data_IF_639128825625
#
_entry.id   IF_639128825625
#
_cell.length_a   1.000
_cell.length_b   1.000
_cell.length_c   1.000
_cell.angle_alpha   90.00
_cell.angle_beta   90.00
_cell.angle_gamma   90.00
#
_symmetry.space_group_name_H-M   'P 1'
#
loop_
_entity.id
_entity.type
_entity.pdbx_description
1 polymer ?
#
# COMPACT_ATOMS: atom_id res chain seq x y z
N UNK A 1 16.05 -4.63 23.02
CA UNK A 1 15.35 -4.25 22.08
C UNK A 1 14.92 -2.87 22.47
N UNK A 2 15.42 -1.61 22.16
CA UNK A 2 14.93 -0.28 22.48
C UNK A 2 14.52 0.23 21.39
N UNK A 3 12.81 0.75 21.80
CA UNK A 3 12.30 1.49 20.88
C UNK A 3 13.10 3.09 21.14
N UNK A 4 12.84 3.93 20.16
CA UNK A 4 13.29 5.27 20.51
C UNK A 4 12.39 6.10 21.54
N UNK A 5 12.67 6.77 22.68
CA UNK A 5 12.49 7.53 23.02
C UNK A 5 11.31 8.86 22.71
N UNK A 6 10.35 9.62 23.63
CA UNK A 6 9.83 9.92 23.08
C UNK A 6 9.76 11.18 22.22
N UNK A 7 10.61 11.98 23.18
CA UNK A 7 11.68 13.01 22.90
C UNK A 7 12.21 13.13 21.07
N UNK A 8 12.41 12.06 20.39
CA UNK A 8 13.15 11.75 18.96
C UNK A 8 11.52 11.96 18.36
N UNK A 9 10.55 12.13 19.19
CA UNK A 9 9.58 11.81 17.53
C UNK A 9 9.53 13.17 17.52
N UNK A 10 9.46 14.12 18.49
CA UNK A 10 9.02 15.84 17.88
C UNK A 10 9.71 16.14 16.44
N UNK A 11 10.58 15.46 15.64
CA UNK A 11 10.89 15.53 14.39
C UNK A 11 9.89 15.08 13.89
N UNK A 12 8.25 14.41 13.99
CA UNK A 12 7.55 14.48 12.97
C UNK A 12 6.55 15.07 13.21
N UNK A 13 5.98 15.65 12.13
CA UNK A 13 4.20 15.97 11.78
C UNK A 13 3.36 15.53 12.57
N UNK A 14 2.42 16.02 13.38
CA UNK A 14 1.37 15.44 14.21
C UNK A 14 0.81 14.24 13.71
N UNK A 15 0.48 14.50 12.63
CA UNK A 15 -0.12 13.13 11.31
C UNK A 15 0.54 11.97 11.97
N UNK A 16 1.88 12.04 11.72
CA UNK A 16 2.81 10.68 11.41
C UNK A 16 2.82 10.03 12.83
N UNK A 17 2.58 10.84 14.51
CA UNK A 17 2.81 9.94 15.55
C UNK A 17 1.47 8.99 15.80
N UNK A 18 0.73 8.66 14.89
CA UNK A 18 -0.02 7.33 14.61
C UNK A 18 0.38 6.01 14.52
N UNK A 19 1.93 5.87 13.76
CA UNK A 19 2.14 4.63 13.70
C UNK A 19 3.19 4.56 15.09
N UNK A 20 2.90 3.63 15.72
CA UNK A 20 3.19 3.23 16.49
C UNK A 20 4.44 2.54 16.61
N UNK A 21 5.53 3.02 17.47
CA UNK A 21 6.94 2.60 17.50
C UNK A 21 7.18 2.10 16.76
N UNK A 22 8.38 3.14 15.98
CA UNK A 22 9.87 2.94 15.51
C UNK A 22 10.82 1.49 16.04
N UNK A 23 11.05 0.68 15.58
CA UNK A 23 11.75 -0.59 15.98
C UNK A 23 13.25 -0.01 15.23
N UNK A 24 14.43 0.37 15.65
CA UNK A 24 16.15 0.43 14.89
C UNK A 24 15.92 -0.79 14.08
N UNK A 25 15.41 -1.86 13.61
CA UNK A 25 15.42 -2.54 13.33
C UNK A 25 15.05 -2.31 12.08
N UNK A 26 13.54 -1.20 11.85
CA UNK A 26 12.94 -0.65 10.59
C UNK A 26 13.88 0.40 10.25
N UNK A 27 14.35 1.13 10.29
CA UNK A 27 15.55 1.80 10.20
C UNK A 27 16.48 1.82 9.80
N UNK A 28 17.19 0.02 10.38
CA UNK A 28 18.54 -0.21 9.98
C UNK A 28 18.68 -0.57 8.58
N UNK A 29 17.16 -1.57 7.88
CA UNK A 29 17.18 -2.02 6.93
C UNK A 29 17.36 -0.09 5.40
N UNK A 30 17.56 0.96 6.17
CA UNK A 30 17.99 1.83 5.70
C UNK A 30 18.90 1.50 5.01
N UNK A 31 19.92 1.38 5.32
CA UNK A 31 21.42 1.53 5.90
C UNK A 31 22.07 -0.26 5.30
N UNK A 32 22.38 -0.09 3.22
CA UNK A 32 22.80 -1.45 2.92
C UNK A 32 21.46 -1.99 1.97
N UNK A 33 22.17 -3.04 1.60
CA UNK A 33 21.56 -4.11 0.13
C UNK A 33 20.35 -4.66 1.18
N UNK A 34 19.42 -4.25 1.88
CA UNK A 34 18.06 -4.66 2.37
C UNK A 34 16.74 -4.51 1.75
N UNK A 35 15.78 -5.31 1.72
CA UNK A 35 14.69 -5.00 1.04
C UNK A 35 14.26 -4.14 1.79
N UNK A 36 12.97 -3.39 1.78
CA UNK A 36 12.03 -2.27 2.34
C UNK A 36 11.01 -3.39 2.89
N UNK A 37 10.46 -2.86 3.90
CA UNK A 37 9.22 -3.54 4.87
C UNK A 37 8.07 -3.24 4.84
N UNK A 38 6.87 -3.64 4.94
CA UNK A 38 5.55 -2.60 4.60
C UNK A 38 5.65 -1.46 5.92
N UNK A 39 6.32 -1.47 6.88
CA UNK A 39 6.61 -0.48 7.91
C UNK A 39 6.66 0.73 7.12
N UNK A 40 7.95 0.98 6.24
CA UNK A 40 8.27 1.64 5.91
C UNK A 40 7.81 2.59 4.85
N UNK A 41 7.21 1.42 3.79
CA UNK A 41 6.35 1.74 3.05
C UNK A 41 5.25 3.14 3.50
N UNK A 42 4.92 1.88 4.25
CA UNK A 42 3.38 2.73 4.83
C UNK A 42 4.00 4.05 5.57
N UNK A 43 4.95 4.42 6.03
CA UNK A 43 5.44 5.67 6.71
C UNK A 43 5.61 6.50 5.60
N UNK A 44 6.64 6.09 4.79
CA UNK A 44 6.47 7.34 3.30
C UNK A 44 5.12 7.76 2.79
N UNK A 45 4.29 6.43 2.03
CA UNK A 45 3.44 7.26 1.83
C UNK A 45 2.27 8.07 2.88
N UNK A 46 2.28 7.69 4.49
CA UNK A 46 1.87 8.71 5.14
C UNK A 46 2.99 10.05 4.86
N UNK A 47 3.85 10.27 4.60
CA UNK A 47 4.53 11.48 4.83
C UNK A 47 4.62 11.82 3.61
N UNK A 48 4.38 11.53 2.17
CA UNK A 48 4.09 11.61 1.03
C UNK A 48 2.54 12.52 1.02
N UNK A 49 1.61 11.54 1.42
CA UNK A 49 -0.09 12.53 2.05
C UNK A 49 0.50 13.49 2.68
N UNK A 50 0.78 14.21 3.58
CA UNK A 50 1.33 15.08 4.92
C UNK A 50 1.95 15.94 3.87
N UNK A 51 3.02 15.93 3.21
CA UNK A 51 3.90 16.98 2.97
C UNK A 51 4.02 17.36 1.47
N UNK A 52 3.09 16.48 0.73
CA UNK A 52 2.82 16.87 -0.25
C UNK A 52 1.29 17.84 -0.75
N UNK A 53 0.52 18.06 0.63
CA UNK A 53 -0.57 18.42 0.44
C UNK A 53 -1.48 17.74 -0.64
N UNK A 54 -1.45 16.36 -0.83
CA UNK A 54 -1.92 16.19 -1.94
C UNK A 54 -3.91 16.08 -1.69
N UNK A 55 -4.40 16.78 -2.90
CA UNK A 55 -5.59 16.48 -2.79
C UNK A 55 -6.42 15.50 -2.60
N UNK A 56 -7.96 15.16 -1.78
CA UNK A 56 -8.17 14.07 -1.06
C UNK A 56 -9.01 13.08 -2.25
N UNK A 57 -8.49 13.43 -3.80
CA UNK A 57 -8.74 12.47 -4.39
C UNK A 57 -7.29 11.59 -4.46
N UNK A 58 -6.39 11.77 -4.32
CA UNK A 58 -5.19 10.94 -4.21
C UNK A 58 -5.43 9.84 -2.82
N UNK A 59 -5.38 8.63 -3.27
CA UNK A 59 -5.53 7.44 -1.87
C UNK A 59 -4.15 6.72 -2.38
N UNK A 60 -3.00 6.45 -1.33
CA UNK A 60 -1.68 5.79 -1.32
C UNK A 60 -2.24 4.82 -0.44
N UNK A 61 -2.20 3.52 -0.64
CA UNK A 61 -2.60 2.44 -0.16
C UNK A 61 -1.54 1.78 1.15
N UNK A 62 -2.11 1.38 2.25
CA UNK A 62 -1.40 0.65 2.87
C UNK A 62 -0.76 -0.41 2.15
N UNK A 63 0.28 -1.21 2.60
CA UNK A 63 0.60 -2.33 1.95
C UNK A 63 0.08 -3.39 2.57
N UNK A 64 -0.28 -3.48 3.90
CA UNK A 64 -0.83 -4.60 4.50
C UNK A 64 -2.38 -4.87 3.51
N UNK A 65 -3.22 -3.49 3.18
CA UNK A 65 -4.34 -3.59 3.03
C UNK A 65 -3.98 -3.95 1.42
N UNK A 66 -3.49 -3.64 0.54
CA UNK A 66 -3.27 -3.86 -0.57
C UNK A 66 -2.84 -5.08 -0.90
N UNK A 67 -2.18 -5.73 -0.23
CA UNK A 67 -1.87 -7.41 -0.17
C UNK A 67 -3.02 -8.05 -0.03
N UNK A 68 -3.42 -7.85 1.77
CA UNK A 68 -4.77 -8.24 1.95
C UNK A 68 -5.78 -7.96 0.34
N UNK A 69 -6.06 -7.19 -0.18
CA UNK A 69 -6.81 -7.39 -1.54
C UNK A 69 -6.75 -8.35 -2.43
N UNK A 70 -5.40 -8.43 -2.85
CA UNK A 70 -5.03 -9.49 -3.88
C UNK A 70 -4.56 -10.31 -3.47
N UNK A 71 -4.72 -11.04 -2.03
CA UNK A 71 -4.33 -12.28 -1.36
C UNK A 71 -5.77 -12.56 -0.86
N UNK A 72 -6.98 -12.22 -0.84
CA UNK A 72 -7.73 -12.96 0.06
C UNK A 72 -8.88 -13.92 0.11
N UNK A 73 -8.40 -14.59 0.54
CA UNK A 73 -9.13 -16.17 0.39
C UNK A 73 -10.88 -16.15 -0.63
N UNK A 74 -11.83 -15.02 -0.14
CA UNK A 74 -13.00 -15.07 -0.74
C UNK A 74 -13.15 -13.70 -1.25
N UNK A 75 -13.02 -13.66 -2.26
CA UNK A 75 -13.20 -12.02 -3.12
C UNK A 75 -14.71 -11.61 -2.63
N UNK A 76 -15.69 -12.38 -2.57
CA UNK A 76 -17.10 -12.21 -2.24
C UNK A 76 -17.21 -11.36 -0.88
N UNK A 77 -16.46 -11.51 0.37
CA UNK A 77 -16.46 -10.70 1.04
C UNK A 77 -15.12 -9.71 1.39
N UNK A 78 -14.67 -9.55 0.45
CA UNK A 78 -13.84 -8.33 0.73
C UNK A 78 -14.18 -6.92 0.42
N UNK A 79 -15.90 -7.00 0.28
CA UNK A 79 -16.45 -5.52 -0.11
C UNK A 79 -16.38 -4.39 1.26
N UNK A 80 -16.22 -4.90 2.64
CA UNK A 80 -16.17 -4.54 4.32
C UNK A 80 -14.45 -3.87 4.18
N UNK A 81 -13.30 -4.76 3.50
CA UNK A 81 -12.01 -3.98 3.44
C UNK A 81 -11.91 -2.76 2.27
N UNK A 82 -12.65 -3.07 1.21
CA UNK A 82 -12.15 -2.37 0.23
C UNK A 82 -13.55 -0.79 -0.02
N UNK A 83 -14.26 -1.13 0.82
CA UNK A 83 -15.12 0.16 1.04
C UNK A 83 -15.05 0.93 1.62
N UNK A 84 -14.23 1.09 2.72
CA UNK A 84 -13.59 2.36 3.63
C UNK A 84 -12.75 3.42 2.41
N UNK A 85 -11.99 1.97 2.05
CA UNK A 85 -10.91 3.48 0.87
C UNK A 85 -11.77 3.92 -0.30
N UNK A 86 -13.15 4.00 -0.38
CA UNK A 86 -14.03 5.16 -1.10
C UNK A 86 -13.32 4.79 -2.45
N UNK A 87 -12.40 4.00 -3.29
CA UNK A 87 -12.05 3.76 -4.42
C UNK A 87 -12.55 4.88 -5.40
N UNK A 88 -14.13 4.77 -5.30
CA UNK A 88 -14.72 5.73 -6.69
C UNK A 88 -14.18 7.49 -6.75
N UNK A 89 -14.20 7.26 -5.54
CA UNK A 89 -13.98 9.49 -5.66
C UNK A 89 -13.27 9.77 -5.18
N UNK A 90 -11.84 8.66 -5.49
CA UNK A 90 -10.59 9.22 -6.04
C UNK A 90 -10.35 9.61 -7.42
N UNK A 91 -9.45 10.50 -7.78
CA UNK A 91 -8.82 10.75 -9.29
C UNK A 91 -7.87 9.27 -9.25
N UNK A 92 -6.98 8.81 -8.02
CA UNK A 92 -5.73 8.40 -8.44
C UNK A 92 -5.62 7.63 -7.23
N UNK A 93 -5.64 6.15 -7.42
CA UNK A 93 -5.20 5.40 -6.23
C UNK A 93 -3.87 4.44 -6.39
N UNK A 94 -3.06 4.12 -5.72
CA UNK A 94 -1.52 3.83 -5.53
C UNK A 94 -1.49 2.35 -4.73
N UNK A 95 -1.43 1.60 -5.18
CA UNK A 95 -0.79 0.06 -4.73
C UNK A 95 0.16 -0.17 -4.82
N UNK A 96 0.72 -0.32 -3.55
CA UNK A 96 1.97 -1.57 -3.34
C UNK A 96 2.14 -2.60 -3.59
N UNK A 97 2.57 -3.43 -4.46
CA UNK A 97 2.84 -4.81 -5.19
C UNK A 97 4.13 -5.67 -3.98
N UNK A 98 3.22 -6.65 -3.49
CA UNK A 98 4.43 -7.81 -3.23
C UNK A 98 4.55 -9.10 -3.45
N UNK A 99 5.55 -9.77 -4.09
CA UNK A 99 5.26 -10.70 -4.66
C UNK A 99 5.18 -11.92 -3.82
N UNK A 100 5.43 -11.93 -1.89
CA UNK A 100 4.59 -12.88 -0.76
C UNK A 100 3.77 -14.08 -1.27
N UNK A 101 4.34 -15.26 -1.46
CA UNK A 101 3.62 -16.58 -1.65
C UNK A 101 2.51 -16.88 -0.11
N UNK A 102 3.12 -16.41 0.82
CA UNK A 102 2.26 -16.99 1.51
C UNK A 102 1.49 -15.83 2.07
N UNK A 103 0.53 -15.78 2.60
CA UNK A 103 -0.44 -14.77 3.26
C UNK A 103 -0.02 -15.03 4.61
N UNK A 104 0.37 -16.25 5.64
CA UNK A 104 0.62 -16.60 6.73
C UNK A 104 2.24 -16.07 7.24
N UNK A 105 2.64 -15.59 6.16
CA UNK A 105 4.14 -15.62 6.45
C UNK A 105 4.83 -14.14 6.42
N UNK A 106 4.79 -13.90 7.79
CA UNK A 106 5.20 -12.08 7.42
C UNK A 106 6.41 -12.10 7.16
N UNK A 107 6.80 -11.08 6.52
CA UNK A 107 7.94 -10.26 5.92
C UNK A 107 8.66 -11.46 4.95
N UNK A 108 7.53 -12.07 4.27
CA UNK A 108 7.78 -12.93 2.69
C UNK A 108 7.94 -12.03 1.68
N UNK A 109 7.97 -12.54 0.66
CA UNK A 109 8.40 -11.54 -0.35
C UNK A 109 10.09 -11.19 -0.88
N UNK A 110 10.30 -10.81 -2.15
CA UNK A 110 11.58 -10.81 -2.46
C UNK A 110 11.63 -9.48 -3.94
N UNK A 111 10.31 -8.96 -3.84
CA UNK A 111 10.40 -7.88 -4.54
C UNK A 111 9.04 -6.86 -4.43
N UNK A 112 9.25 -5.42 -4.76
CA UNK A 112 8.16 -4.81 -4.36
C UNK A 112 7.95 -3.51 -5.84
N UNK A 113 6.79 -3.76 -5.87
CA UNK A 113 6.37 -2.63 -7.24
C UNK A 113 5.43 -1.80 -7.59
N UNK A 114 4.84 -1.39 -8.02
CA UNK A 114 3.52 -0.29 -7.65
C UNK A 114 2.71 -0.48 -8.91
N UNK A 115 1.73 -0.84 -8.59
CA UNK A 115 0.24 -0.45 -9.29
C UNK A 115 -0.68 0.96 -9.22
N UNK A 116 -0.84 1.74 -10.42
CA UNK A 116 -1.37 2.78 -10.18
C UNK A 116 -2.47 2.82 -10.87
N UNK A 117 -3.53 3.21 -10.29
CA UNK A 117 -5.26 2.96 -10.62
C UNK A 117 -5.45 4.33 -11.54
N UNK A 118 -5.98 5.17 -12.19
CA UNK A 118 -6.22 6.73 -12.56
C UNK A 118 -7.86 6.01 -12.98
N UNK A 119 -8.72 6.71 -11.45
CA UNK A 119 -10.30 5.67 -11.84
C UNK A 119 -10.94 6.53 -12.61
N UNK A 120 -11.35 7.51 -12.93
CA UNK A 120 -12.22 8.10 -14.27
C UNK A 120 -11.66 7.39 -14.87
N UNK A 121 -10.23 7.33 -15.78
CA UNK A 121 -10.88 6.53 -17.22
C UNK A 121 -10.18 5.09 -17.04
N UNK A 122 -10.48 4.48 -15.63
CA UNK A 122 -10.18 3.11 -15.77
C UNK A 122 -8.91 2.59 -16.04
N UNK A 123 -8.07 3.30 -15.93
CA UNK A 123 -6.18 3.22 -16.52
C UNK A 123 -5.50 2.66 -15.29
N UNK A 124 -4.93 1.60 -15.86
CA UNK A 124 -4.03 1.11 -14.90
C UNK A 124 -2.53 1.09 -15.20
N UNK A 125 -1.35 1.60 -14.49
CA UNK A 125 -0.11 1.31 -15.14
C UNK A 125 0.04 0.57 -13.99
N UNK A 126 1.26 -0.66 -14.30
CA UNK A 126 2.19 -1.04 -13.67
C UNK A 126 3.38 -0.39 -13.45
N UNK A 127 4.11 -0.25 -12.52
CA UNK A 127 5.64 0.09 -12.50
C UNK A 127 6.12 -1.04 -11.93
N UNK A 128 7.31 -1.88 -12.46
CA UNK A 128 8.32 -2.83 -11.74
C UNK A 128 9.45 -2.30 -12.18
N UNK A 129 10.49 -2.41 -11.64
CA UNK A 129 11.83 -2.12 -11.41
C UNK A 129 12.92 -3.04 -11.91
N UNK A 130 12.27 -4.28 -12.01
CA UNK A 130 12.86 -5.51 -11.91
C UNK A 130 12.04 -6.32 -12.94
N UNK A 131 11.80 -5.85 -14.02
CA UNK A 131 11.17 -6.17 -15.67
C UNK A 131 10.02 -7.43 -15.79
N UNK A 132 8.80 -7.15 -14.73
CA UNK A 132 7.79 -7.42 -14.63
C UNK A 132 7.65 -8.55 -13.63
N UNK A 133 8.92 -8.60 -13.27
CA UNK A 133 8.52 -9.96 -12.12
C UNK A 133 7.26 -9.71 -11.16
N UNK A 134 6.85 -8.98 -10.26
CA UNK A 134 5.97 -8.87 -10.34
C UNK A 134 4.47 -8.61 -11.23
N UNK A 135 4.62 -9.10 -11.87
CA UNK A 135 3.72 -8.84 -13.22
C UNK A 135 1.80 -9.56 -12.84
N UNK A 136 2.29 -10.80 -12.20
CA UNK A 136 1.47 -11.96 -11.91
C UNK A 136 0.54 -11.19 -11.07
N UNK A 137 0.90 -10.75 -9.76
CA UNK A 137 0.86 -10.04 -8.60
C UNK A 137 -0.13 -9.11 -8.76
N UNK A 138 0.54 -8.50 -9.65
CA UNK A 138 -0.04 -6.48 -10.15
C UNK A 138 -1.92 -7.04 -10.69
N UNK A 139 -1.37 -8.35 -11.47
CA UNK A 139 -2.53 -8.14 -12.35
C UNK A 139 -3.91 -9.31 -11.59
N UNK A 140 -3.47 -9.89 -10.59
CA UNK A 140 -4.59 -10.14 -9.44
C UNK A 140 -5.08 -9.11 -9.07
N UNK A 141 -4.31 -8.07 -8.26
CA UNK A 141 -4.63 -7.18 -7.67
C UNK A 141 -5.69 -5.65 -8.87
N UNK A 142 -5.20 -5.96 -9.97
CA UNK A 142 -6.16 -4.93 -10.95
C UNK A 142 -7.54 -5.62 -11.15
N UNK A 143 -7.58 -7.25 -11.12
CA UNK A 143 -8.84 -7.68 -11.68
C UNK A 143 -9.76 -7.29 -10.54
N UNK A 144 -9.24 -7.08 -9.31
CA UNK A 144 -10.21 -7.40 -8.18
C UNK A 144 -10.81 -5.64 -7.82
N UNK A 145 -9.86 -4.79 -8.13
CA UNK A 145 -9.90 -3.32 -8.16
C UNK A 145 -10.99 -2.92 -9.22
N UNK A 146 -10.68 -3.64 -10.42
CA UNK A 146 -11.45 -2.98 -11.35
C UNK A 146 -12.68 -3.45 -11.13
N UNK A 147 -13.09 -5.09 -10.50
CA UNK A 147 -14.62 -5.36 -10.60
C UNK A 147 -14.83 -4.29 -9.46
N UNK A 148 -14.73 -4.00 -8.43
CA UNK A 148 -15.30 -3.15 -7.35
C UNK A 148 -15.37 -1.69 -8.02
N UNK A 149 -14.29 -0.85 -8.98
CA UNK A 149 -14.43 0.02 -9.67
C UNK A 149 -16.22 0.02 -10.76
N UNK A 150 -16.43 -1.31 -11.34
CA UNK A 150 -16.87 -1.96 -12.29
C UNK A 150 -18.84 -1.99 -11.61
N UNK A 151 -18.51 -1.86 -10.30
CA UNK A 151 -20.24 -2.43 -10.07
C UNK A 151 -20.87 -0.89 -9.89
N UNK A 152 -21.73 -0.43 -10.99
CA UNK A 152 -22.80 0.27 -11.51
C UNK A 152 -23.74 -0.41 -10.37
N UNK A 153 -23.74 0.58 -9.59
CA UNK A 153 -25.03 0.77 -8.77
C UNK A 153 -26.28 1.08 -9.71
N UNK A 154 -26.86 0.11 -9.63
CA UNK A 154 -28.33 0.14 -10.35
C UNK A 154 -29.41 1.10 -9.45
N UNK A 155 -29.14 2.61 -9.91
CA UNK A 155 -30.69 2.96 -8.82
C UNK A 155 -31.73 2.52 -9.07
#
# INVERSE_FOLDING_TARGET
>A
MEAYSPSSLRLFPSSLRQIPFWYLSDLSILCGPHYLNDRLIHFFFSHLAVSCSYPDDILLVPPSIAYLIANYPDPTSLSDVVAPLKLRDKALVLFPVNDNPDVNLAEGGSHWSLLICHVPSREFVHHDSSGCLNSVHAYKLYQLVQHFLSDVQFG
#
